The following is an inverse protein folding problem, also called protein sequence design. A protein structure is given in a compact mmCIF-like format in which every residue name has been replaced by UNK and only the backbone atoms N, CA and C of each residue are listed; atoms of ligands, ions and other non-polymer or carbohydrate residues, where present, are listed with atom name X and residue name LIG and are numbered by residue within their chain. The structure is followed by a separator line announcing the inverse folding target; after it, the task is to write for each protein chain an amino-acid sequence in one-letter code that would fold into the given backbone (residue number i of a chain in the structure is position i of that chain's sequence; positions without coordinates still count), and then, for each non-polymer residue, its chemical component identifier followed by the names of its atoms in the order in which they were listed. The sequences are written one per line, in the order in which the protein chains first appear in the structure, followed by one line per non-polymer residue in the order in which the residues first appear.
data_IF_129795123132
#
_entry.id   IF_129795123132
#
_cell.length_a   1.000
_cell.length_b   1.000
_cell.length_c   1.000
_cell.angle_alpha   90.00
_cell.angle_beta   90.00
_cell.angle_gamma   90.00
#
_symmetry.space_group_name_H-M   'P 1'
#
loop_
_entity.id
_entity.type
_entity.pdbx_description
1 polymer ?
#
# COMPACT_ATOMS: atom_id res chain seq x y z
N UNK A 1 -17.49 12.61 -6.49
CA UNK A 1 -16.46 11.97 -7.07
C UNK A 1 -15.15 12.75 -7.20
N UNK A 2 -14.06 12.76 -7.01
CA UNK A 2 -12.67 13.10 -7.11
C UNK A 2 -12.66 13.00 -8.40
N UNK A 3 -11.90 14.14 -8.97
CA UNK A 3 -11.71 14.23 -10.09
C UNK A 3 -10.71 13.58 -11.34
N UNK A 4 -9.88 12.70 -10.25
CA UNK A 4 -8.93 11.78 -10.38
C UNK A 4 -9.68 10.42 -11.33
N UNK A 5 -10.92 10.37 -10.91
CA UNK A 5 -12.07 9.10 -11.27
C UNK A 5 -12.97 9.47 -12.60
N UNK A 6 -12.92 10.78 -13.08
CA UNK A 6 -14.20 11.18 -13.99
C UNK A 6 -13.56 10.39 -15.02
N UNK A 7 -12.47 10.60 -15.96
CA UNK A 7 -12.46 9.94 -16.73
C UNK A 7 -12.60 8.46 -17.08
N UNK A 8 -11.73 7.60 -16.01
CA UNK A 8 -11.76 6.24 -16.26
C UNK A 8 -13.36 5.94 -15.72
N UNK A 9 -13.93 6.49 -14.85
CA UNK A 9 -15.52 6.07 -14.64
C UNK A 9 -16.49 6.21 -15.92
N UNK A 10 -16.24 7.26 -16.10
CA UNK A 10 -17.43 7.49 -17.67
C UNK A 10 -17.11 6.47 -18.82
N UNK A 11 -15.91 5.76 -18.47
CA UNK A 11 -15.76 4.49 -19.76
C UNK A 11 -16.18 3.55 -18.88
N UNK A 12 -16.90 3.14 -17.65
CA UNK A 12 -17.64 1.88 -17.25
C UNK A 12 -18.97 1.92 -18.09
N UNK A 13 -19.47 0.18 -18.19
CA UNK A 13 -20.62 0.33 -18.29
C UNK A 13 -22.21 1.03 -17.30
N UNK A 14 -22.53 1.65 -18.00
CA UNK A 14 -23.90 2.26 -17.24
C UNK A 14 -24.37 1.41 -15.58
N UNK A 15 -24.49 0.53 -15.80
CA UNK A 15 -24.61 -0.24 -14.85
C UNK A 15 -23.79 -0.74 -13.26
N UNK A 16 -22.71 -0.36 -13.79
CA UNK A 16 -21.72 -0.60 -12.68
C UNK A 16 -21.25 1.11 -12.44
N UNK A 17 -21.48 1.76 -13.16
CA UNK A 17 -21.52 3.86 -13.07
C UNK A 17 -22.44 3.43 -12.01
N UNK A 18 -23.90 3.36 -11.73
CA UNK A 18 -25.07 3.50 -11.39
C UNK A 18 -24.90 3.02 -10.04
N UNK A 19 -23.99 1.52 -9.88
CA UNK A 19 -24.22 0.91 -8.56
C UNK A 19 -22.67 1.76 -8.05
N UNK A 20 -21.49 2.34 -8.35
CA UNK A 20 -20.03 2.85 -8.15
C UNK A 20 -20.36 3.96 -7.28
N UNK A 21 -20.85 4.76 -8.45
CA UNK A 21 -21.39 6.24 -7.91
C UNK A 21 -21.71 6.25 -6.74
N UNK A 22 -22.50 5.85 -5.89
CA UNK A 22 -22.78 6.88 -4.29
C UNK A 22 -21.74 6.77 -3.55
N UNK A 23 -20.85 5.47 -3.69
CA UNK A 23 -19.38 5.27 -3.15
C UNK A 23 -18.24 6.47 -3.59
N UNK A 24 -18.29 6.64 -4.89
CA UNK A 24 -17.30 7.47 -5.34
C UNK A 24 -17.75 8.68 -5.31
N UNK A 25 -18.91 9.07 -5.09
CA UNK A 25 -18.94 10.75 -5.06
C UNK A 25 -19.27 11.17 -3.07
N UNK A 26 -18.62 9.87 -2.77
CA UNK A 26 -18.34 10.46 -1.37
C UNK A 26 -16.63 11.33 -1.17
N UNK A 27 -16.80 12.51 -0.20
CA UNK A 27 -15.85 13.56 -0.14
C UNK A 27 -14.60 12.53 0.55
N UNK A 28 -14.75 11.79 1.06
CA UNK A 28 -13.83 10.66 2.14
C UNK A 28 -13.92 9.35 1.71
N UNK A 29 -13.59 8.90 0.15
CA UNK A 29 -13.90 7.71 -0.13
C UNK A 29 -12.49 7.04 -0.30
N UNK A 30 -12.28 5.76 0.68
CA UNK A 30 -11.09 5.24 1.04
C UNK A 30 -9.99 4.97 -0.36
N UNK A 31 -10.17 4.56 -1.53
CA UNK A 31 -10.03 3.70 -2.28
C UNK A 31 -10.41 2.33 -2.18
N UNK A 32 -11.05 1.90 -1.83
CA UNK A 32 -11.79 0.09 -0.94
C UNK A 32 -13.35 0.17 -0.89
N UNK A 33 -13.64 -0.92 -1.19
CA UNK A 33 -15.17 -1.12 -1.01
C UNK A 33 -14.89 -2.20 0.93
N UNK A 34 -15.57 -2.07 1.13
CA UNK A 34 -16.08 -3.42 2.28
C UNK A 34 -16.81 -4.58 1.53
N UNK A 35 -16.65 -5.89 2.17
CA UNK A 35 -17.39 -6.86 1.67
C UNK A 35 -18.80 -6.86 1.18
N UNK A 36 -19.22 -5.86 2.11
CA UNK A 36 -20.85 -5.78 1.86
C UNK A 36 -20.66 -4.99 0.36
N UNK A 37 -20.30 -3.88 0.52
CA UNK A 37 -20.13 -2.80 -0.46
C UNK A 37 -20.07 -3.89 -1.82
N UNK A 38 -18.79 -4.79 -1.79
CA UNK A 38 -18.70 -5.23 -3.06
C UNK A 38 -19.40 -6.25 -3.56
N UNK A 39 -19.79 -7.13 -2.50
CA UNK A 39 -21.32 -7.81 -2.55
C UNK A 39 -22.77 -6.79 -3.29
N UNK A 40 -22.86 -6.06 -2.74
CA UNK A 40 -24.63 -4.97 -2.91
C UNK A 40 -24.07 -4.65 -4.56
N UNK A 41 -22.14 -4.21 -5.04
CA UNK A 41 -21.57 -4.05 -6.43
C UNK A 41 -22.12 -5.15 -7.36
N UNK A 42 -21.55 -6.17 -7.16
CA UNK A 42 -21.93 -7.62 -7.83
C UNK A 42 -22.70 -7.97 -7.90
N UNK A 43 -23.56 -8.07 -6.84
CA UNK A 43 -25.32 -8.35 -6.96
C UNK A 43 -25.67 -7.19 -8.06
N UNK A 44 -25.96 -6.29 -8.33
CA UNK A 44 -26.56 -4.88 -8.64
C UNK A 44 -25.83 -5.16 -10.33
N UNK A 45 -25.13 -5.94 -10.30
CA UNK A 45 -24.18 -5.67 -12.23
C UNK A 45 -24.32 -6.72 -12.58
N UNK A 46 -24.23 -7.89 -11.70
CA UNK A 46 -24.48 -9.61 -12.46
C UNK A 46 -23.12 -9.78 -12.48
N UNK A 47 -22.13 -9.61 -11.89
CA UNK A 47 -20.81 -10.02 -11.31
C UNK A 47 -20.18 -11.06 -10.47
N UNK A 48 -19.23 -11.53 -10.88
CA UNK A 48 -18.35 -12.71 -9.70
C UNK A 48 -17.32 -11.21 -9.31
N UNK A 49 -16.73 -12.29 -8.33
CA UNK A 49 -15.40 -11.46 -7.64
C UNK A 49 -14.36 -10.99 -8.55
N UNK A 50 -13.78 -11.66 -9.42
CA UNK A 50 -12.89 -11.76 -10.11
C UNK A 50 -13.47 -10.60 -11.45
N UNK A 51 -14.56 -11.20 -11.59
CA UNK A 51 -15.07 -9.95 -12.73
C UNK A 51 -15.09 -8.25 -12.67
N UNK A 52 -15.54 -7.88 -11.01
CA UNK A 52 -15.43 -6.81 -10.55
C UNK A 52 -14.28 -6.08 -10.12
N UNK A 53 -13.36 -7.07 -9.95
CA UNK A 53 -11.63 -6.76 -9.71
C UNK A 53 -11.55 -6.33 -11.14
N UNK A 54 -11.47 -6.73 -12.18
CA UNK A 54 -10.69 -6.25 -13.28
C UNK A 54 -11.79 -5.27 -13.82
N UNK A 55 -12.95 -5.38 -13.14
CA UNK A 55 -13.84 -3.37 -13.61
C UNK A 55 -13.56 -2.54 -12.97
N UNK A 56 -13.04 -2.60 -12.04
CA UNK A 56 -12.18 -1.46 -10.66
C UNK A 56 -10.59 -0.81 -11.43
N UNK A 57 -9.98 -1.85 -12.03
CA UNK A 57 -9.01 -1.87 -12.34
C UNK A 57 -8.63 -0.37 -13.26
N UNK A 58 -9.59 0.22 -14.07
CA UNK A 58 -9.23 1.74 -14.42
C UNK A 58 -9.31 2.55 -13.51
N UNK A 59 -10.32 2.73 -12.37
CA UNK A 59 -10.55 3.33 -11.39
C UNK A 59 -9.13 3.25 -10.26
N UNK A 60 -8.59 1.96 -9.75
CA UNK A 60 -7.32 1.92 -9.60
C UNK A 60 -6.33 2.62 -10.06
N UNK A 61 -6.01 2.31 -11.42
CA UNK A 61 -4.92 3.34 -12.20
C UNK A 61 -4.90 4.89 -12.56
N UNK A 62 -5.95 5.02 -12.16
CA UNK A 62 -6.52 6.14 -11.89
C UNK A 62 -5.64 7.22 -10.59
N UNK A 63 -5.70 6.23 -9.44
CA UNK A 63 -4.74 7.23 -8.49
C UNK A 63 -3.11 6.92 -8.69
N UNK A 64 -2.45 6.58 -9.62
CA UNK A 64 -1.46 6.29 -10.06
C UNK A 64 -0.86 7.76 -10.06
N UNK A 65 0.49 7.89 -9.89
CA UNK A 65 0.95 9.61 -9.84
C UNK A 65 2.51 9.23 -10.59
N UNK A 66 2.46 9.15 -11.75
CA UNK A 66 3.38 8.59 -12.52
C UNK A 66 4.26 10.38 -13.55
N UNK A 67 4.77 10.97 -12.73
CA UNK A 67 5.43 12.21 -13.68
C UNK A 67 6.54 12.31 -14.39
N UNK A 68 7.19 10.94 -13.94
CA UNK A 68 8.68 10.39 -14.99
C UNK A 68 8.36 9.47 -16.22
N UNK A 69 7.68 8.34 -15.42
CA UNK A 69 7.34 7.16 -16.68
C UNK A 69 5.95 7.25 -17.94
N UNK A 70 4.68 8.16 -17.49
CA UNK A 70 3.59 8.35 -17.65
C UNK A 70 3.00 6.78 -17.71
N UNK A 71 3.29 6.02 -17.21
CA UNK A 71 2.69 4.63 -17.54
C UNK A 71 2.22 4.31 -15.78
N UNK A 72 0.60 3.89 -16.00
CA UNK A 72 -0.48 4.07 -15.63
C UNK A 72 -0.81 2.41 -14.99
N UNK A 73 -0.20 1.85 -13.58
CA UNK A 73 -0.65 0.76 -13.37
C UNK A 73 -1.75 0.76 -12.08
N UNK A 74 -2.81 0.02 -12.08
CA UNK A 74 -3.45 -0.34 -10.89
C UNK A 74 -3.70 -1.70 -10.53
N UNK A 75 -3.99 -2.15 -9.28
CA UNK A 75 -4.32 -3.09 -9.37
C UNK A 75 -5.37 -3.14 -7.80
N UNK A 76 -5.61 -4.35 -7.99
CA UNK A 76 -6.84 -4.69 -6.78
C UNK A 76 -6.38 -5.71 -5.88
N UNK A 77 -6.23 -5.96 -4.51
CA UNK A 77 -6.06 -6.51 -3.20
C UNK A 77 -7.64 -6.74 -3.22
N UNK A 78 -8.27 -8.10 -2.94
CA UNK A 78 -8.66 -9.15 -2.19
C UNK A 78 -8.34 -9.70 -1.00
N UNK A 79 -8.72 -9.41 0.68
CA UNK A 79 -8.62 -9.91 1.51
C UNK A 79 -9.67 -10.97 1.53
N UNK A 80 -9.13 -12.17 2.78
CA UNK A 80 -10.18 -13.11 3.08
C UNK A 80 -11.10 -12.65 3.93
N UNK A 81 -11.46 -11.51 4.12
CA UNK A 81 -12.64 -10.71 4.37
C UNK A 81 -13.80 -10.45 3.67
N UNK A 82 -13.37 -10.59 2.28
CA UNK A 82 -13.60 -10.40 1.14
C UNK A 82 -14.05 -9.01 0.71
N UNK A 83 -13.25 -7.47 1.49
CA UNK A 83 -12.84 -6.51 1.43
C UNK A 83 -11.80 -6.03 -0.40
N UNK A 84 -12.35 -5.59 -0.67
CA UNK A 84 -11.51 -4.66 -2.26
C UNK A 84 -10.79 -3.04 -1.59
N UNK A 85 -9.14 -3.63 -1.90
CA UNK A 85 -8.11 -2.34 -1.69
C UNK A 85 -7.61 -2.25 -3.07
N UNK A 86 -8.23 -0.93 -3.21
CA UNK A 86 -7.44 -0.04 -4.42
C UNK A 86 -5.61 -0.17 -4.09
N UNK A 87 -4.74 -0.40 -5.70
CA UNK A 87 -3.18 0.28 -5.50
C UNK A 87 -3.37 0.95 -6.90
N UNK A 88 -2.07 1.54 -6.76
CA UNK A 88 -1.44 2.22 -7.61
C UNK A 88 0.17 2.82 -7.28
N UNK A 89 0.24 2.37 -8.70
CA UNK A 89 1.99 3.22 -8.81
C UNK A 89 2.38 4.34 -8.10
N UNK A 90 3.39 4.93 -7.65
CA UNK A 90 3.46 6.03 -7.39
C UNK A 90 5.26 6.31 -7.79
N UNK A 91 5.33 7.55 -8.63
CA UNK A 91 6.85 8.22 -8.46
C UNK A 91 6.76 9.15 -8.45
N UNK A 92 8.20 9.43 -7.35
CA UNK A 92 8.67 11.11 -6.88
C UNK A 92 9.88 11.74 -7.36
N UNK A 93 9.66 12.93 -8.73
CA UNK A 93 10.18 13.16 -9.10
C UNK A 93 11.71 14.40 -7.90
N UNK A 94 12.55 14.03 -8.60
CA UNK A 94 13.83 14.65 -7.45
C UNK A 94 13.99 13.75 -6.57
N UNK A 95 13.67 12.30 -6.54
CA UNK A 95 14.28 11.42 -5.83
C UNK A 95 14.71 9.83 -6.43
N UNK A 96 15.61 9.47 -6.05
CA UNK A 96 15.86 8.14 -6.69
C UNK A 96 14.69 7.29 -7.16
N UNK A 97 14.95 6.48 -7.79
CA UNK A 97 13.71 5.22 -8.58
C UNK A 97 13.50 4.56 -7.68
N UNK A 98 14.51 3.79 -6.57
CA UNK A 98 14.37 2.80 -5.49
C UNK A 98 13.09 3.60 -4.80
N UNK A 99 12.72 4.61 -4.65
CA UNK A 99 11.88 5.54 -3.47
C UNK A 99 10.13 4.94 -4.22
N UNK A 100 10.33 4.72 -5.50
CA UNK A 100 9.07 4.72 -6.39
C UNK A 100 8.26 3.32 -5.55
N UNK A 101 7.04 3.37 -6.03
CA UNK A 101 6.42 2.19 -5.20
C UNK A 101 5.42 1.69 -6.27
N UNK A 102 5.18 0.35 -6.14
CA UNK A 102 4.89 -0.06 -7.42
C UNK A 102 2.84 -0.73 -6.99
N UNK A 103 2.07 -0.94 -7.61
CA UNK A 103 0.93 -0.73 -7.33
C UNK A 103 0.29 -2.48 -7.14
N UNK A 104 0.93 -3.50 -7.14
CA UNK A 104 0.77 -4.61 -6.35
C UNK A 104 1.31 -4.49 -4.52
N UNK A 105 2.56 -3.47 -4.68
CA UNK A 105 3.15 -3.40 -3.29
C UNK A 105 2.13 -1.91 -2.81
N UNK A 106 1.47 -1.26 -3.25
CA UNK A 106 0.59 -0.29 -3.03
C UNK A 106 -1.00 -1.43 -2.36
N UNK A 107 -1.46 -1.78 -3.38
CA UNK A 107 -2.81 -2.35 -2.93
C UNK A 107 -2.29 -3.98 -1.74
N UNK A 108 -1.42 -4.05 -1.70
CA UNK A 108 -0.97 -5.46 -0.21
C UNK A 108 -0.88 -4.08 1.15
N UNK A 109 -0.13 -3.11 0.86
CA UNK A 109 0.08 -1.93 1.98
C UNK A 109 -1.16 -1.49 2.55
N UNK A 110 -2.04 -0.90 1.18
CA UNK A 110 -3.20 -0.56 1.64
C UNK A 110 -4.13 -1.37 2.75
N UNK A 111 -4.33 -2.69 2.22
CA UNK A 111 -5.26 -3.70 2.68
C UNK A 111 -4.22 -4.12 4.35
N UNK A 112 -2.73 -4.30 4.47
CA UNK A 112 -2.72 -4.42 5.66
C UNK A 112 -2.45 -3.30 6.78
N UNK A 113 -2.18 -1.70 5.93
CA UNK A 113 -2.70 -0.85 7.00
C UNK A 113 -3.82 -0.36 7.91
N UNK A 114 -5.10 -1.11 6.29
CA UNK A 114 -6.83 -1.13 7.13
C UNK A 114 -6.90 -2.35 7.99
N UNK A 115 -6.22 -3.05 8.38
CA UNK A 115 -6.33 -3.73 9.10
C UNK A 115 -6.60 -5.30 8.49
N UNK A 116 -6.70 -5.59 7.33
CA UNK A 116 -6.70 -7.07 6.66
C UNK A 116 -5.89 -7.85 7.26
N UNK A 117 -6.00 -9.56 7.34
CA UNK A 117 -4.92 -10.35 7.76
C UNK A 117 -4.60 -11.31 7.26
N UNK A 118 -5.24 -11.60 6.04
CA UNK A 118 -4.70 -12.29 4.93
C UNK A 118 -4.78 -11.50 3.67
N UNK A 119 -4.97 -12.04 2.14
CA UNK A 119 -5.40 -11.91 0.96
C UNK A 119 -5.44 -13.17 0.49
N UNK A 120 -6.60 -13.11 -0.57
CA UNK A 120 -7.34 -13.77 -1.16
C UNK A 120 -6.44 -13.64 -2.87
N UNK A 121 -6.60 -12.85 -3.37
CA UNK A 121 -6.02 -12.25 -4.25
C UNK A 121 -5.37 -11.16 -4.78
N UNK A 122 -4.75 -10.70 -5.72
CA UNK A 122 -3.72 -9.77 -6.44
C UNK A 122 -4.88 -9.70 -7.62
N UNK A 123 -5.42 -8.84 -8.24
CA UNK A 123 -5.36 -8.24 -9.87
C UNK A 123 -4.84 -6.97 -9.83
N UNK A 124 -4.30 -6.90 -11.26
CA UNK A 124 -3.22 -6.29 -11.88
C UNK A 124 -3.77 -6.20 -13.52
N UNK A 125 -3.35 -4.54 -13.49
CA UNK A 125 -3.60 -4.58 -15.14
C UNK A 125 -2.76 -4.66 -16.31
N UNK A 126 -0.77 -5.01 -15.52
CA UNK A 126 -0.02 -5.74 -16.14
C UNK A 126 0.33 -6.88 -15.60
N UNK A 127 1.31 -7.31 -15.68
CA UNK A 127 2.44 -8.58 -15.23
C UNK A 127 3.10 -7.93 -14.07
N UNK A 128 2.87 -8.80 -12.89
CA UNK A 128 3.84 -8.13 -11.60
C UNK A 128 5.76 -8.50 -12.33
N UNK A 129 6.13 -7.15 -11.47
CA UNK A 129 7.52 -7.64 -11.98
C UNK A 129 8.22 -8.54 -10.77
N UNK A 130 9.47 -8.64 -11.18
CA UNK A 130 10.16 -9.75 -10.20
C UNK A 130 10.17 -9.31 -8.90
N UNK A 131 10.39 -7.65 -8.35
CA UNK A 131 10.55 -7.21 -7.38
C UNK A 131 9.02 -7.35 -6.76
N UNK A 132 7.76 -7.25 -7.21
CA UNK A 132 6.59 -7.09 -6.57
C UNK A 132 6.12 -8.60 -6.29
N UNK A 133 6.87 -9.21 -7.57
CA UNK A 133 6.52 -11.08 -7.16
C UNK A 133 7.07 -11.18 -5.58
N UNK A 134 8.78 -10.71 -5.73
CA UNK A 134 9.31 -11.67 -4.44
C UNK A 134 8.72 -10.50 -3.06
N UNK A 135 7.95 -8.97 -3.22
CA UNK A 135 7.28 -8.56 -2.55
C UNK A 135 6.34 -9.23 -1.71
N UNK A 136 5.57 -9.61 -2.48
CA UNK A 136 4.08 -10.38 -2.35
C UNK A 136 4.70 -11.89 -1.70
N UNK A 137 5.70 -12.32 -1.77
CA UNK A 137 6.04 -13.88 -1.38
C UNK A 137 6.72 -13.84 -0.14
N UNK A 138 6.55 -12.76 0.63
CA UNK A 138 6.69 -12.16 2.57
C UNK A 138 5.30 -12.30 2.85
N UNK A 139 4.15 -12.39 2.31
CA UNK A 139 2.88 -12.28 2.97
C UNK A 139 2.58 -13.45 3.54
N UNK A 140 1.75 -13.63 4.46
CA UNK A 140 1.17 -14.84 5.24
C UNK A 140 -0.29 -15.76 4.40
N UNK A 141 0.05 -15.27 3.38
CA UNK A 141 -0.94 -16.25 2.21
C UNK A 141 0.06 -16.79 1.15
N UNK A 142 1.66 -15.96 1.26
CA UNK A 142 2.87 -16.57 0.59
C UNK A 142 2.65 -17.42 -0.87
N UNK A 143 2.74 -18.50 -0.98
CA UNK A 143 2.85 -18.83 -2.67
C UNK A 143 1.24 -19.07 -3.00
N UNK A 144 0.32 -19.49 -2.41
CA UNK A 144 -1.10 -19.88 -2.47
C UNK A 144 -1.60 -18.32 -2.93
N UNK A 145 -1.17 -16.97 -2.94
CA UNK A 145 -1.60 -15.98 -3.59
C UNK A 145 -2.34 -15.90 -4.82
N UNK A 146 -3.75 -15.63 -5.03
CA UNK A 146 -3.86 -15.59 -6.59
C UNK A 146 -3.58 -14.89 -7.27
N UNK A 147 -3.22 -14.95 -8.45
CA UNK A 147 -2.75 -13.68 -9.13
C UNK A 147 -3.88 -13.46 -10.29
N UNK A 148 -4.24 -12.61 -10.54
CA UNK A 148 -5.28 -12.33 -11.76
C UNK A 148 -4.86 -11.41 -12.86
N UNK A 149 -4.87 -11.51 -13.72
CA UNK A 149 -4.05 -10.53 -15.24
C UNK A 149 -5.22 -11.19 -16.26
N UNK A 150 -5.70 -9.55 -16.81
CA UNK A 150 -6.70 -9.64 -18.18
C UNK A 150 -6.47 -10.80 -18.86
N UNK A 151 -7.15 -11.47 -19.31
CA UNK A 151 -6.62 -12.53 -20.42
C UNK A 151 -5.56 -13.41 -20.00
N UNK A 152 -5.34 -13.70 -19.09
CA UNK A 152 -4.73 -15.37 -18.67
C UNK A 152 -5.86 -15.72 -17.63
N UNK A 153 -5.76 -17.11 -17.58
CA UNK A 153 -6.15 -17.73 -16.78
C UNK A 153 -5.50 -17.66 -15.19
N UNK A 154 -5.94 -18.06 -13.95
CA UNK A 154 -6.07 -17.74 -12.54
C UNK A 154 -4.41 -18.75 -12.48
N UNK A 155 -3.63 -17.87 -11.91
CA UNK A 155 -2.17 -18.40 -11.86
C UNK A 155 -1.93 -18.13 -9.95
N UNK A 156 -1.62 -18.79 -9.23
CA UNK A 156 -0.91 -18.17 -8.02
C UNK A 156 0.64 -17.97 -7.96
N UNK A 157 1.14 -17.10 -6.85
CA UNK A 157 2.37 -16.68 -6.58
C UNK A 157 3.65 -17.96 -7.20
N UNK A 158 3.33 -18.99 -6.84
CA UNK A 158 4.23 -20.31 -6.55
C UNK A 158 4.21 -19.92 -8.70
N UNK A 159 3.23 -20.06 -9.26
CA UNK A 159 3.45 -20.07 -10.42
C UNK A 159 4.44 -19.09 -11.64
N UNK A 160 4.35 -18.36 -10.63
CA UNK A 160 4.90 -16.42 -10.97
C UNK A 160 6.40 -16.72 -10.50
N UNK A 161 6.68 -17.19 -9.30
CA UNK A 161 7.98 -17.23 -8.86
C UNK A 161 8.37 -18.38 -8.22
N UNK A 162 8.57 -19.61 -9.37
CA UNK A 162 9.09 -20.97 -8.74
C UNK A 162 10.20 -20.97 -7.90
N UNK A 163 10.79 -21.95 -7.04
CA UNK A 163 11.88 -22.06 -6.03
C UNK A 163 12.50 -20.53 -5.73
N UNK A 164 11.31 -19.77 -4.71
CA UNK A 164 11.38 -18.95 -4.41
C UNK A 164 12.15 -18.65 -3.16
N UNK A 165 13.23 -18.09 -3.18
CA UNK A 165 13.65 -17.69 -1.94
C UNK A 165 12.82 -16.82 -0.77
N UNK A 166 13.10 -16.92 0.45
CA UNK A 166 11.53 -16.05 0.77
C UNK A 166 12.05 -16.19 3.00
N UNK A 167 11.46 -16.28 3.95
CA UNK A 167 11.41 -16.07 4.95
C UNK A 167 11.84 -17.73 5.56
N UNK A 168 11.21 -18.72 5.30
CA UNK A 168 11.39 -20.66 5.53
C UNK A 168 12.69 -20.13 5.36
N UNK A 169 14.05 -19.82 4.07
CA UNK A 169 14.93 -19.92 4.16
C UNK A 169 15.59 -19.37 4.78
N UNK A 170 15.13 -18.58 5.80
CA UNK A 170 15.69 -18.06 6.54
C UNK A 170 15.66 -17.94 8.18
N UNK A 171 15.04 -18.97 8.36
CA UNK A 171 13.58 -19.87 9.75
C UNK A 171 13.20 -18.46 10.48
N UNK A 172 12.71 -17.64 9.78
CA UNK A 172 11.49 -16.91 10.21
C UNK A 172 10.33 -16.94 10.25
N UNK A 173 9.84 -17.08 11.31
CA UNK A 173 8.11 -17.93 11.27
C UNK A 173 7.49 -17.11 11.29
N UNK A 174 7.75 -15.35 11.45
CA UNK A 174 6.69 -14.10 11.37
C UNK A 174 6.68 -13.64 9.95
N UNK A 175 5.00 -13.69 9.25
CA UNK A 175 5.56 -13.05 8.09
C UNK A 175 4.10 -11.99 7.88
N UNK A 176 4.73 -10.84 6.70
CA UNK A 176 3.96 -9.80 6.40
C UNK A 176 2.38 -10.25 6.60
N UNK A 177 1.49 -9.44 7.29
CA UNK A 177 0.28 -9.07 7.79
C UNK A 177 -0.16 -10.01 9.29
N UNK A 178 0.58 -10.73 9.54
CA UNK A 178 0.66 -11.19 10.81
C UNK A 178 0.58 -10.01 11.66
N UNK A 179 -0.23 -10.50 12.74
CA UNK A 179 -0.70 -9.17 13.79
C UNK A 179 0.96 -8.86 14.78
N UNK A 180 1.52 -8.16 14.93
CA UNK A 180 2.91 -7.61 15.80
C UNK A 180 1.92 -6.77 16.57
N UNK A 181 3.00 -6.95 17.64
CA UNK A 181 3.07 -5.14 18.61
C UNK A 181 4.22 -5.40 19.74
N UNK A 182 5.25 -4.51 19.00
CA UNK A 182 6.69 -4.66 19.31
C UNK A 182 6.89 -4.28 20.96
N UNK A 183 5.80 -3.00 21.61
CA UNK A 183 5.83 -2.93 22.78
C UNK A 183 6.92 -1.30 22.98
N UNK A 184 7.57 -0.83 22.26
CA UNK A 184 8.24 0.26 21.89
C UNK A 184 7.23 1.35 22.73
N UNK A 185 7.89 2.05 23.11
CA UNK A 185 7.56 3.48 24.53
C UNK A 185 8.67 4.78 24.00
N UNK A 186 8.02 6.07 23.86
CA UNK A 186 8.28 7.01 24.15
C UNK A 186 7.87 8.11 25.22
N UNK A 187 8.78 9.09 25.39
CA UNK A 187 7.81 10.04 26.93
C UNK A 187 6.49 10.45 25.69
N UNK A 188 5.68 11.21 26.73
CA UNK A 188 4.95 12.04 25.89
C UNK A 188 5.21 13.05 24.92
N UNK A 189 4.58 12.32 24.10
CA UNK A 189 5.05 13.57 22.50
C UNK A 189 3.63 13.97 22.04
N UNK A 190 3.35 14.60 20.94
CA UNK A 190 2.45 14.89 19.94
C UNK A 190 1.93 13.93 19.47
N UNK A 191 0.32 13.69 18.60
CA UNK A 191 -0.22 13.19 17.99
C UNK A 191 0.33 12.21 16.86
N UNK A 192 1.48 13.66 16.02
CA UNK A 192 2.07 13.09 14.74
C UNK A 192 3.48 11.88 15.34
N UNK A 193 4.05 12.16 16.12
CA UNK A 193 5.27 11.24 16.96
C UNK A 193 4.59 10.09 17.41
N UNK A 194 3.33 10.03 18.13
CA UNK A 194 2.22 8.74 18.44
C UNK A 194 2.21 7.84 17.31
N UNK A 195 1.49 8.72 16.63
CA UNK A 195 0.94 8.00 15.02
C UNK A 195 2.19 7.14 14.39
N UNK A 196 3.64 7.81 14.49
CA UNK A 196 4.56 7.11 14.06
C UNK A 196 4.99 6.32 14.49
N UNK A 197 5.13 6.28 16.42
CA UNK A 197 5.42 4.81 16.91
C UNK A 197 4.58 3.97 17.30
N UNK A 198 3.47 4.31 17.04
CA UNK A 198 2.48 2.79 16.62
C UNK A 198 2.47 2.43 15.54
N UNK A 199 2.71 2.93 14.51
CA UNK A 199 3.49 2.72 12.91
C UNK A 199 4.25 1.69 12.98
N UNK A 200 5.77 2.19 13.97
CA UNK A 200 6.66 1.19 14.12
C UNK A 200 6.51 0.30 14.93
N UNK A 201 5.76 0.20 16.13
CA UNK A 201 5.27 -1.19 16.99
C UNK A 201 4.81 -2.27 16.37
N UNK A 202 3.94 -1.99 15.29
CA UNK A 202 3.31 -3.07 14.10
C UNK A 202 4.08 -3.36 12.62
N UNK A 203 5.26 -2.93 12.90
CA UNK A 203 6.05 -2.87 11.01
C UNK A 203 6.75 -4.50 11.39
N UNK A 204 6.69 -4.77 10.06
CA UNK A 204 7.48 -6.09 9.98
C UNK A 204 8.82 -6.14 9.59
N UNK A 205 9.67 -6.22 10.59
CA UNK A 205 10.92 -6.40 10.37
C UNK A 205 11.33 -7.27 10.90
N UNK A 206 11.47 -8.65 10.88
CA UNK A 206 12.23 -9.85 11.23
C UNK A 206 13.42 -9.82 11.01
N UNK A 207 14.35 -9.60 10.42
CA UNK A 207 15.71 -9.84 9.75
C UNK A 207 16.46 -8.82 10.46
N UNK A 208 16.49 -7.36 10.12
CA UNK A 208 17.50 -6.02 11.02
C UNK A 208 16.21 -6.35 12.14
N UNK A 209 15.23 -6.38 12.41
CA UNK A 209 14.80 -5.90 13.88
C UNK A 209 14.84 -4.41 13.70
N UNK A 210 14.91 -3.61 12.73
CA UNK A 210 14.98 -2.18 12.84
C UNK A 210 13.71 -1.80 12.72
N UNK A 211 12.53 -1.71 13.42
CA UNK A 211 11.06 -1.98 13.86
C UNK A 211 10.64 -0.12 13.10
N UNK A 212 10.28 0.47 12.22
CA UNK A 212 10.30 1.84 12.17
C UNK A 212 8.64 1.78 11.57
N UNK A 213 8.40 3.38 11.89
CA UNK A 213 7.19 4.10 11.39
C UNK A 213 7.36 5.35 11.11
N UNK A 214 6.67 6.35 9.82
CA UNK A 214 6.31 7.44 9.26
C UNK A 214 4.87 7.75 9.76
N UNK A 215 4.92 9.12 10.36
CA UNK A 215 3.65 9.65 10.15
C UNK A 215 3.43 10.94 9.48
N UNK A 216 2.75 11.03 8.90
CA UNK A 216 2.73 12.43 7.96
C UNK A 216 1.47 13.54 8.19
N UNK A 217 1.82 14.86 8.23
CA UNK A 217 1.02 15.80 8.37
C UNK A 217 0.77 16.70 7.33
N UNK A 218 -0.85 16.61 7.05
CA UNK A 218 -0.98 17.93 5.67
C UNK A 218 -1.85 19.22 6.23
N UNK A 219 -1.47 19.93 5.08
CA UNK A 219 -2.11 21.09 5.47
C UNK A 219 -3.46 21.59 6.41
N UNK A 220 -4.30 20.84 5.95
CA UNK A 220 -5.48 20.42 6.43
C UNK A 220 -5.94 19.34 7.80
N UNK A 221 -4.18 19.40 8.62
CA UNK A 221 -4.39 18.40 9.79
C UNK A 221 -4.68 16.79 9.74
N UNK A 222 -4.90 16.31 8.77
CA UNK A 222 -5.07 15.15 8.59
C UNK A 222 -3.86 14.30 8.82
N UNK A 223 -3.92 13.32 9.69
CA UNK A 223 -2.82 12.55 9.84
C UNK A 223 -2.42 11.08 9.11
N UNK A 224 -1.28 10.43 8.31
CA UNK A 224 -1.55 9.72 7.97
C UNK A 224 -0.11 8.87 7.80
N UNK A 225 -0.22 7.59 8.33
CA UNK A 225 0.48 6.74 9.41
C UNK A 225 0.92 5.39 8.94
N UNK A 226 2.20 5.21 7.83
CA UNK A 226 2.88 3.82 7.52
C UNK A 226 4.11 3.00 8.29
N UNK A 227 4.01 2.34 8.20
CA UNK A 227 5.00 1.00 9.01
C UNK A 227 5.97 0.24 8.00
N UNK A 228 7.30 0.42 7.64
CA UNK A 228 8.18 -0.60 7.28
C UNK A 228 7.46 -2.19 7.35
N UNK A 229 7.99 -2.41 6.30
CA UNK A 229 7.58 -3.89 5.33
C UNK A 229 9.06 -4.47 4.93
N UNK A 230 9.92 -5.08 5.66
CA UNK A 230 10.93 -5.61 5.40
C UNK A 230 10.56 -7.02 4.57
N UNK A 231 11.68 -6.93 3.24
CA UNK A 231 11.49 -8.67 2.42
C UNK A 231 13.00 -9.62 2.95
N UNK A 232 12.54 -10.32 2.86
CA UNK A 232 13.75 -11.43 3.01
C UNK A 232 14.89 -11.75 1.91
N UNK A 233 14.62 -10.74 1.03
CA UNK A 233 15.58 -10.57 0.00
C UNK A 233 16.14 -9.09 0.08
N UNK A 234 15.88 -8.11 1.34
CA UNK A 234 15.94 -7.08 1.14
C UNK A 234 15.70 -5.48 0.76
N UNK A 235 15.94 -5.96 -0.79
CA UNK A 235 15.58 -4.47 -1.93
C UNK A 235 14.15 -4.51 -2.09
N UNK A 236 12.83 -5.72 -2.29
CA UNK A 236 11.93 -5.61 -1.95
C UNK A 236 11.33 -4.49 -1.01
N UNK A 237 12.01 -4.68 0.24
CA UNK A 237 11.51 -3.86 1.31
C UNK A 237 10.68 -2.67 1.04
N UNK A 238 9.58 -2.60 1.81
CA UNK A 238 8.79 -1.17 1.32
C UNK A 238 8.88 -0.28 2.76
N UNK A 239 9.74 0.95 2.20
CA UNK A 239 9.92 1.67 3.41
C UNK A 239 8.53 2.25 3.99
N UNK A 240 8.56 2.93 5.39
CA UNK A 240 7.37 3.28 6.35
C UNK A 240 7.27 4.48 5.83
N UNK A 241 7.86 5.86 4.74
CA UNK A 241 7.43 6.51 4.35
C UNK A 241 6.60 6.20 3.04
N UNK A 242 6.75 5.38 1.73
CA UNK A 242 5.81 5.01 1.12
C UNK A 242 4.52 4.63 1.24
N UNK A 243 4.79 3.87 2.44
CA UNK A 243 3.57 2.96 3.37
C UNK A 243 2.14 4.32 3.71
N UNK A 244 3.20 5.33 4.35
CA UNK A 244 2.31 6.80 4.38
C UNK A 244 1.94 7.00 3.35
N UNK A 245 2.91 7.16 2.47
CA UNK A 245 2.36 8.30 1.06
C UNK A 245 1.01 7.04 0.63
N UNK A 246 1.63 5.84 0.46
CA UNK A 246 0.49 5.50 0.14
C UNK A 246 -1.10 5.46 0.12
N UNK A 247 -1.20 5.85 2.10
CA UNK A 247 -2.49 6.01 2.34
C UNK A 247 -2.78 7.54 2.06
N UNK A 248 -2.13 8.39 2.43
CA UNK A 248 -2.16 9.79 1.60
C UNK A 248 -2.90 9.63 -0.06
N UNK A 249 -2.59 9.45 -0.76
CA UNK A 249 -2.43 9.36 -2.06
C UNK A 249 -3.75 8.64 -2.27
N UNK A 250 -4.27 7.28 -1.60
CA UNK A 250 -5.42 6.54 -1.69
C UNK A 250 -6.65 7.49 -0.94
N UNK A 251 -6.21 8.32 -0.12
CA UNK A 251 -7.11 9.06 0.38
C UNK A 251 -7.65 10.22 -0.06
N UNK A 252 -6.91 10.58 -1.21
CA UNK A 252 -7.41 11.41 -2.12
C UNK A 252 -6.63 12.66 -2.06
N UNK A 253 -5.61 12.57 -1.01
CA UNK A 253 -4.51 13.59 -0.64
C UNK A 253 -3.44 13.84 -1.25
N UNK A 254 -2.94 15.51 -1.56
CA UNK A 254 -1.62 15.38 -2.44
C UNK A 254 -0.26 15.68 -1.57
N UNK A 255 0.68 14.57 -1.56
CA UNK A 255 2.09 14.67 -1.43
C UNK A 255 2.44 15.75 -1.08
N UNK A 256 2.17 16.85 -2.07
CA UNK A 256 3.22 18.34 -1.65
C UNK A 256 2.13 18.78 -0.63
N UNK A 257 1.19 18.78 -0.60
CA UNK A 257 0.38 19.05 1.15
C UNK A 257 0.88 19.04 2.32
N UNK A 258 1.77 17.88 2.90
CA UNK A 258 2.40 17.81 3.80
C UNK A 258 3.52 18.83 4.19
N UNK A 259 3.07 18.83 5.57
CA UNK A 259 3.81 20.58 6.53
C UNK A 259 4.97 19.70 7.48
N UNK A 260 4.51 18.44 7.82
CA UNK A 260 5.15 18.04 9.12
C UNK A 260 5.38 16.46 8.71
N UNK A 261 6.72 15.57 8.72
CA UNK A 261 6.51 14.40 9.35
C UNK A 261 7.29 13.97 10.41
N UNK A 262 6.82 12.96 10.90
CA UNK A 262 8.33 12.02 12.12
C UNK A 262 8.45 11.07 11.84
N UNK A 263 9.31 10.53 11.58
CA UNK A 263 9.73 8.98 11.58
C UNK A 263 10.18 8.36 12.82
N UNK A 264 9.94 7.37 13.42
CA UNK A 264 10.06 6.48 14.59
C UNK A 264 10.97 5.70 14.44
N UNK A 265 12.25 5.21 15.35
CA UNK A 265 12.75 4.12 14.65
C UNK A 265 13.48 4.07 16.23
N UNK A 266 14.46 2.29 15.99
CA UNK A 266 15.15 2.53 17.10
C UNK A 266 16.62 2.84 16.87
N UNK A 267 17.14 3.34 18.08
CA UNK A 267 18.64 4.23 17.97
C UNK A 267 19.50 2.71 18.09
N UNK A 268 20.49 3.31 17.34
CA UNK A 268 21.45 2.47 17.38
C UNK A 268 21.13 0.66 15.86
N UNK A 269 20.35 0.73 15.92
CA UNK A 269 19.91 0.02 14.47
C UNK A 269 20.91 -0.26 13.59
N UNK A 270 21.24 -1.51 13.01
CA UNK A 270 21.95 -1.54 11.88
C UNK A 270 21.64 -1.31 10.53
N UNK A 271 20.41 -0.85 10.26
CA UNK A 271 19.95 0.04 9.53
C UNK A 271 18.96 1.08 9.75
N UNK A 272 18.80 2.28 8.99
CA UNK A 272 17.95 3.11 9.28
C UNK A 272 17.19 4.04 7.87
N UNK A 273 15.83 4.10 8.41
CA UNK A 273 15.36 4.80 7.33
C UNK A 273 15.53 6.51 6.82
N UNK A 274 16.46 7.41 8.02
CA UNK A 274 16.35 8.57 7.66
C UNK A 274 16.71 9.27 6.96
N UNK A 275 18.15 8.91 6.00
CA UNK A 275 18.51 10.02 4.82
C UNK A 275 17.38 9.73 3.64
N UNK A 276 17.02 8.67 3.86
CA UNK A 276 16.03 8.12 2.39
C UNK A 276 14.90 8.48 2.51
N UNK A 277 14.20 9.22 3.97
CA UNK A 277 12.68 9.77 4.27
C UNK A 277 12.84 11.47 4.18
N UNK A 278 13.98 11.49 4.96
CA UNK A 278 14.41 13.32 4.87
C UNK A 278 14.54 13.86 3.23
N UNK A 279 15.60 12.98 2.68
CA UNK A 279 15.60 13.21 1.25
C UNK A 279 14.51 12.96 0.38
N UNK A 280 13.40 11.78 0.25
CA UNK A 280 12.21 11.90 -0.38
C UNK A 280 11.36 13.27 -0.12
N UNK A 281 10.68 13.28 1.17
CA UNK A 281 10.17 14.31 1.70
C UNK A 281 10.58 15.56 1.29
N UNK A 282 12.29 16.16 1.37
CA UNK A 282 12.35 17.27 0.68
C UNK A 282 12.14 17.26 -0.97
N UNK A 283 12.59 16.55 -1.81
CA UNK A 283 11.67 16.48 -2.87
C UNK A 283 10.57 16.26 -3.17
N UNK A 284 9.48 16.32 -2.11
CA UNK A 284 7.78 16.67 -1.91
C UNK A 284 7.76 17.91 -1.51
N UNK A 285 8.64 18.69 -1.06
CA UNK A 285 8.36 20.07 -0.79
C UNK A 285 8.27 20.15 1.06
N UNK A 286 8.49 19.19 1.66
CA UNK A 286 8.17 19.23 2.90
C UNK A 286 9.77 19.22 3.73
N UNK A 287 10.25 20.16 4.36
CA UNK A 287 11.26 20.30 5.47
C UNK A 287 11.16 19.93 6.51
N UNK A 288 10.01 20.27 7.28
CA UNK A 288 9.68 19.79 8.72
C UNK A 288 9.69 18.45 8.62
N UNK A 289 10.74 17.81 8.61
CA UNK A 289 10.81 16.17 9.33
C UNK A 289 11.92 15.92 10.46
N UNK A 290 11.36 15.59 11.36
CA UNK A 290 11.41 14.92 12.92
C UNK A 290 12.02 13.35 12.63
N UNK A 291 13.03 12.87 13.99
CA UNK A 291 13.33 11.86 13.85
C UNK A 291 12.95 11.49 15.60
N UNK A 292 12.26 10.74 16.14
CA UNK A 292 11.71 9.95 17.05
C UNK A 292 12.29 8.46 17.71
N UNK A 293 13.45 8.63 18.27
CA UNK A 293 13.99 7.52 17.98
C UNK A 293 13.97 7.33 19.73
N UNK A 294 14.04 5.48 19.39
CA UNK A 294 13.60 4.70 20.94
C UNK A 294 14.39 3.63 21.19
#
# INVERSE_FOLDING_TARGET
MHPRFHTAFSALPATLQSALQPYLDASDFPAMFTAEQAAAIRSGCGLDDDALAFALLPLAAACSLTPISHFHVGAIARGQSGNLYFGANMEFSGAPLQQSVHAEQSAVTHAWLRGEKALASITVNYTPCGHCRQFMNELNSGGALQIRLPGRAPATLADYLPDAFGPKDLDVASLLMDEVNHGHQLPQNDALTQAALAAANRSHAPYSHAHSGVALETADGNLYAGRYAENAAFNPSLPPLQAALILLNLSGGDCRAIRRAVLAEPQGAGISQWDATRATLAALGCQDVSRAAF
#
